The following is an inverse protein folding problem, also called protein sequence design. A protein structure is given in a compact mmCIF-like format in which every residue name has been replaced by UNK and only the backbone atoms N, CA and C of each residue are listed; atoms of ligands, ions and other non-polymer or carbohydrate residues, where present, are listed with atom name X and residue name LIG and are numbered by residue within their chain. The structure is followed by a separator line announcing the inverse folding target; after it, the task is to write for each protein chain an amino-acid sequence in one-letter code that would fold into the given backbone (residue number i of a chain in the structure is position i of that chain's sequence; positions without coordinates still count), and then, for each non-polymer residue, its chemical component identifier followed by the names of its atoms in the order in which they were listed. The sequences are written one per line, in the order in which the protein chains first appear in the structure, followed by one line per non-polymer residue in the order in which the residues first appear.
data_IF_403846264929
#
_entry.id   IF_403846264929
#
_cell.length_a   1.000
_cell.length_b   1.000
_cell.length_c   1.000
_cell.angle_alpha   90.00
_cell.angle_beta   90.00
_cell.angle_gamma   90.00
#
_symmetry.space_group_name_H-M   'P 1'
#
loop_
_entity.id
_entity.type
_entity.pdbx_description
1 polymer ?
#
# COMPACT_ATOMS: atom_id res chain seq x y z
N UNK A 1 24.68 -4.57 -24.44
CA UNK A 1 24.65 -3.28 -23.73
C UNK A 1 23.64 -2.63 -24.52
N UNK A 2 22.65 -2.30 -23.60
CA UNK A 2 21.86 -1.04 -23.89
C UNK A 2 22.28 0.06 -24.68
N UNK A 3 23.08 1.00 -24.37
CA UNK A 3 23.32 1.91 -24.95
C UNK A 3 24.64 1.87 -25.59
N UNK A 4 24.96 1.10 -26.51
CA UNK A 4 26.33 1.52 -27.40
C UNK A 4 27.55 2.24 -26.99
N UNK A 5 27.28 2.81 -25.75
CA UNK A 5 28.21 3.75 -25.58
C UNK A 5 29.86 3.26 -25.18
N UNK A 6 30.86 3.85 -25.80
CA UNK A 6 32.15 3.62 -25.17
C UNK A 6 32.67 3.55 -24.15
N UNK A 7 32.17 4.58 -22.89
CA UNK A 7 32.03 5.32 -21.97
C UNK A 7 30.45 5.68 -21.41
N UNK A 8 30.29 5.18 -19.97
CA UNK A 8 28.90 5.24 -19.68
C UNK A 8 29.37 6.89 -18.70
N UNK A 9 28.49 7.71 -19.37
CA UNK A 9 28.66 9.64 -18.73
C UNK A 9 28.35 8.81 -17.13
N UNK A 10 28.94 9.88 -16.52
CA UNK A 10 29.06 9.81 -15.35
C UNK A 10 27.90 10.71 -14.92
N UNK A 11 26.66 10.53 -13.73
CA UNK A 11 25.41 11.22 -13.46
C UNK A 11 25.90 12.74 -12.93
N UNK A 12 25.24 13.52 -13.34
CA UNK A 12 25.50 15.30 -12.78
C UNK A 12 24.71 15.22 -11.35
N UNK A 13 23.83 14.47 -10.77
CA UNK A 13 23.30 14.57 -9.59
C UNK A 13 22.49 12.90 -9.03
N UNK A 14 21.98 12.82 -8.09
CA UNK A 14 21.25 11.70 -7.38
C UNK A 14 20.65 12.19 -6.20
N UNK A 15 19.59 11.71 -6.52
CA UNK A 15 18.81 11.12 -4.93
C UNK A 15 18.31 9.96 -4.78
N UNK A 16 18.39 9.30 -3.24
CA UNK A 16 17.86 8.52 -2.97
C UNK A 16 17.06 8.04 -1.83
N UNK A 17 15.68 7.59 -2.28
CA UNK A 17 14.86 7.95 -1.13
C UNK A 17 15.18 6.79 0.00
N UNK A 18 14.41 7.38 1.58
CA UNK A 18 14.79 7.03 2.27
C UNK A 18 13.32 6.52 3.52
N UNK A 19 12.29 5.79 2.25
CA UNK A 19 11.32 5.14 2.98
C UNK A 19 11.31 4.43 4.65
N UNK A 20 11.90 3.82 4.49
CA UNK A 20 12.24 3.13 5.57
C UNK A 20 12.57 3.69 7.05
N UNK A 21 13.09 5.13 6.75
CA UNK A 21 13.22 5.63 8.03
C UNK A 21 12.57 7.12 8.17
N UNK A 22 11.53 7.08 6.74
CA UNK A 22 10.14 8.20 7.09
C UNK A 22 9.44 7.89 8.15
N UNK A 23 9.42 8.84 8.92
CA UNK A 23 8.50 8.91 10.42
C UNK A 23 6.77 8.29 10.04
N UNK A 24 6.75 8.88 9.04
CA UNK A 24 5.41 8.68 8.31
C UNK A 24 4.89 7.49 7.42
N UNK A 25 5.99 7.01 6.91
CA UNK A 25 6.09 6.00 6.10
C UNK A 25 6.34 4.17 6.79
N UNK A 26 7.93 4.59 7.48
CA UNK A 26 8.09 3.24 7.65
C UNK A 26 8.40 2.55 6.67
N UNK A 27 8.29 2.48 5.73
CA UNK A 27 8.33 1.37 4.48
C UNK A 27 7.69 2.10 2.85
N UNK A 28 8.07 1.28 2.40
CA UNK A 28 7.16 1.82 0.84
C UNK A 28 5.95 1.12 0.31
N UNK A 29 5.44 0.13 0.47
CA UNK A 29 4.58 -1.00 0.46
C UNK A 29 4.48 -2.21 0.73
N UNK A 30 3.53 -2.66 0.83
CA UNK A 30 3.31 -4.28 1.92
C UNK A 30 3.49 -5.36 0.92
N UNK A 31 3.39 -6.24 1.61
CA UNK A 31 4.02 -7.74 0.51
C UNK A 31 3.41 -8.76 1.46
N UNK A 32 3.41 -10.13 1.18
CA UNK A 32 3.17 -11.01 1.04
C UNK A 32 4.40 -11.79 1.77
N UNK A 33 5.01 -12.49 3.25
CA UNK A 33 5.77 -12.87 3.14
C UNK A 33 5.68 -14.13 4.10
N UNK A 34 6.32 -15.01 3.81
CA UNK A 34 5.85 -16.87 4.08
C UNK A 34 5.53 -17.21 5.29
N UNK A 35 4.21 -17.63 4.63
CA UNK A 35 2.96 -18.17 5.93
C UNK A 35 2.38 -17.05 5.70
N UNK A 36 2.13 -15.85 5.08
CA UNK A 36 0.63 -15.19 4.86
C UNK A 36 -0.16 -15.85 3.94
N UNK A 37 -1.24 -15.00 3.82
CA UNK A 37 -2.43 -15.24 2.94
C UNK A 37 -3.14 -14.54 2.78
N UNK A 38 -4.13 -14.69 1.64
CA UNK A 38 -5.46 -13.76 1.80
C UNK A 38 -6.71 -13.60 2.75
N UNK A 39 -6.63 -14.42 3.69
CA UNK A 39 -7.22 -14.61 4.56
C UNK A 39 -6.73 -13.37 5.71
N UNK A 40 -5.26 -13.17 6.08
CA UNK A 40 -4.72 -12.27 6.88
C UNK A 40 -5.27 -10.75 6.05
N UNK A 41 -5.23 -11.00 5.18
CA UNK A 41 -5.51 -9.88 4.48
C UNK A 41 -7.25 -9.16 4.93
N UNK A 42 -7.68 -10.12 4.79
CA UNK A 42 -9.31 -10.11 5.21
C UNK A 42 -9.19 -9.83 6.53
N UNK A 43 -8.92 -9.99 7.54
CA UNK A 43 -8.56 -10.04 9.19
C UNK A 43 -8.37 -8.42 9.39
N UNK A 44 -7.04 -8.19 8.03
CA UNK A 44 -6.47 -7.02 8.44
C UNK A 44 -8.18 -4.96 8.35
N UNK A 45 -8.34 -5.77 7.07
CA UNK A 45 -9.39 -4.98 6.72
C UNK A 45 -11.13 -4.81 7.89
N UNK A 46 -10.82 -6.18 8.82
CA UNK A 46 -12.18 -6.12 9.35
C UNK A 46 -12.34 -5.43 10.32
N UNK A 47 -13.74 -4.45 10.25
CA UNK A 47 -14.32 -3.44 11.02
C UNK A 47 -14.18 -4.07 12.94
N UNK A 48 -13.83 -2.77 13.26
CA UNK A 48 -13.09 -2.94 14.91
C UNK A 48 -14.30 -1.96 15.52
N UNK A 49 -14.08 -2.67 16.75
CA UNK A 49 -15.06 -1.60 17.89
C UNK A 49 -16.47 -1.34 17.32
N UNK A 50 -17.06 -2.63 17.37
CA UNK A 50 -18.36 -2.20 17.13
C UNK A 50 -18.84 -1.41 15.92
N UNK A 51 -18.32 -1.53 15.13
CA UNK A 51 -18.37 -0.72 13.30
C UNK A 51 -18.01 0.96 14.01
N UNK A 52 -16.59 0.78 14.57
CA UNK A 52 -16.50 2.78 14.44
C UNK A 52 -14.84 2.58 14.17
N UNK A 53 -14.54 1.54 13.82
CA UNK A 53 -12.59 1.60 13.42
C UNK A 53 -12.78 0.45 11.70
N UNK A 54 -12.64 1.54 11.10
CA UNK A 54 -12.49 0.69 9.56
C UNK A 54 -10.90 1.00 9.15
N UNK A 55 -10.40 0.05 8.20
CA UNK A 55 -9.09 0.33 7.66
C UNK A 55 -9.52 0.45 6.02
N UNK A 56 -8.11 1.08 5.60
CA UNK A 56 -8.07 1.28 3.94
C UNK A 56 -6.85 1.63 3.65
N UNK A 57 -6.33 1.04 2.23
CA UNK A 57 -4.87 1.64 1.79
C UNK A 57 -4.34 0.46 1.00
N UNK A 58 -3.40 0.43 0.50
CA UNK A 58 -2.97 -0.78 -1.01
C UNK A 58 -3.27 -2.35 -0.03
N UNK A 59 -2.46 -2.51 0.93
CA UNK A 59 -2.26 -3.41 2.08
C UNK A 59 -3.95 -4.24 2.26
N UNK A 60 -4.66 -3.09 2.38
CA UNK A 60 -6.25 -3.88 2.35
C UNK A 60 -6.99 -4.16 1.64
N UNK A 61 -6.46 -4.07 0.15
CA UNK A 61 -6.61 -4.36 -1.12
C UNK A 61 -6.39 -6.27 -1.50
N UNK A 62 -6.73 -7.56 -1.74
CA UNK A 62 -6.39 -8.54 -1.79
C UNK A 62 -6.14 -8.76 -3.46
N UNK A 63 -7.04 -8.21 -4.56
CA UNK A 63 -6.95 -7.82 -5.63
C UNK A 63 -5.70 -6.40 -6.02
N UNK A 64 -5.68 -5.65 -5.64
CA UNK A 64 -4.83 -4.59 -6.61
C UNK A 64 -3.87 -4.24 -5.21
N UNK A 65 -3.25 -5.40 -4.22
CA UNK A 65 -2.22 -5.13 -3.35
C UNK A 65 -0.92 -4.63 -4.38
N UNK A 66 -0.23 -3.26 -3.46
CA UNK A 66 0.69 -2.20 -3.52
C UNK A 66 0.72 -1.67 -4.58
N UNK A 67 -0.37 -1.22 -4.91
CA UNK A 67 -1.09 -0.49 -6.01
C UNK A 67 -2.31 0.98 -5.19
N UNK A 68 -1.91 2.21 -6.47
CA UNK A 68 -2.86 2.99 -6.28
C UNK A 68 -3.94 2.50 -6.26
N UNK A 69 -4.22 2.11 -7.35
CA UNK A 69 -6.02 1.49 -7.52
C UNK A 69 -6.18 0.90 -6.14
N UNK A 70 -5.64 0.01 -5.61
CA UNK A 70 -6.23 -0.67 -4.42
C UNK A 70 -6.17 0.24 -3.20
N UNK A 71 -5.75 1.15 -3.47
CA UNK A 71 -6.12 2.28 -2.01
C UNK A 71 -7.42 2.95 -2.40
N UNK A 72 -7.40 3.36 -3.54
CA UNK A 72 -8.65 4.09 -4.12
C UNK A 72 -10.09 3.17 -3.70
N UNK A 73 -9.49 1.90 -4.00
CA UNK A 73 -11.21 0.80 -4.25
C UNK A 73 -11.45 0.48 -2.23
N UNK A 74 -10.39 -0.01 -1.85
CA UNK A 74 -10.52 0.05 -0.54
C UNK A 74 -10.83 1.02 0.32
N UNK A 75 -10.56 2.46 0.37
CA UNK A 75 -10.88 3.99 0.56
C UNK A 75 -12.65 4.01 0.16
N UNK A 76 -12.82 4.17 -1.07
CA UNK A 76 -14.54 3.58 -1.51
C UNK A 76 -15.08 2.90 -0.65
N UNK A 77 -14.59 1.71 -0.82
CA UNK A 77 -15.39 0.70 0.23
C UNK A 77 -15.36 1.12 1.61
N UNK A 78 -14.26 1.40 2.31
CA UNK A 78 -14.81 1.77 3.69
C UNK A 78 -15.58 3.10 3.87
N UNK A 79 -15.26 3.76 3.10
CA UNK A 79 -16.77 5.41 2.70
C UNK A 79 -17.75 4.83 2.95
N UNK A 80 -18.80 3.62 2.18
CA UNK A 80 -19.38 3.27 1.59
C UNK A 80 -20.21 2.84 2.63
N UNK A 81 -19.41 2.18 3.45
CA UNK A 81 -19.73 1.29 5.06
C UNK A 81 -19.72 2.47 5.86
N UNK A 82 -19.11 3.26 5.64
CA UNK A 82 -19.04 4.05 7.22
C UNK A 82 -20.68 5.08 6.76
N UNK A 83 -20.81 5.28 5.77
CA UNK A 83 -22.25 6.13 5.62
C UNK A 83 -23.77 5.07 5.90
N UNK A 84 -23.21 3.74 5.34
CA UNK A 84 -24.46 2.71 5.73
C UNK A 84 -24.78 2.78 7.06
N UNK A 85 -23.57 3.05 7.97
CA UNK A 85 -24.13 2.95 9.29
C UNK A 85 -24.19 3.87 9.93
N UNK A 86 -24.25 5.07 9.09
CA UNK A 86 -24.55 6.60 9.93
C UNK A 86 -26.18 6.80 9.16
N UNK A 87 -26.95 6.09 8.88
CA UNK A 87 -28.56 5.81 8.70
C UNK A 87 -29.18 4.92 9.37
#
# INVERSE_FOLDING_TARGET
MMFRLKETPQPVDSKVTRWGQDEHSYGAYSYMHVGSCTDDVKALVATEHNGRVYFAGEACSVEAAQCVHGAVLTGNAAAVEILSVGN
#
